data_IF_644628280096
#
_entry.id   IF_644628280096
#
_cell.length_a   1.000
_cell.length_b   1.000
_cell.length_c   1.000
_cell.angle_alpha   90.00
_cell.angle_beta   90.00
_cell.angle_gamma   90.00
#
_symmetry.space_group_name_H-M   'P 1'
#
loop_
_entity.id
_entity.type
_entity.pdbx_description
1 polymer ?
#
# COMPACT_ATOMS: atom_id res chain seq x y z
N UNK A 1 -6.91 -26.86 -11.28
CA UNK A 1 -7.53 -26.48 -10.24
C UNK A 1 -7.10 -25.53 -9.00
N UNK A 2 -7.17 -24.86 -8.07
CA UNK A 2 -6.19 -23.95 -6.90
C UNK A 2 -5.28 -23.87 -7.01
N UNK A 3 -4.46 -25.22 -7.22
CA UNK A 3 -3.09 -25.46 -6.82
C UNK A 3 -2.78 -25.43 -8.33
N UNK A 4 -3.33 -25.36 -9.47
CA UNK A 4 -2.36 -25.15 -10.64
C UNK A 4 -2.09 -23.28 -10.89
N UNK A 5 -3.57 -22.87 -10.49
CA UNK A 5 -3.44 -21.46 -10.45
C UNK A 5 -2.85 -20.63 -9.51
N UNK A 6 -2.54 -21.32 -8.78
CA UNK A 6 -1.62 -20.53 -7.82
C UNK A 6 0.18 -20.92 -7.90
N UNK A 7 0.34 -22.25 -8.83
CA UNK A 7 1.37 -22.53 -9.14
C UNK A 7 1.85 -21.62 -10.29
N UNK A 8 1.16 -21.38 -11.23
CA UNK A 8 0.78 -20.68 -12.48
C UNK A 8 1.83 -19.11 -11.81
N UNK A 9 0.68 -18.15 -10.87
CA UNK A 9 0.75 -16.90 -10.28
C UNK A 9 2.59 -17.27 -9.54
N UNK A 10 2.74 -18.09 -8.67
CA UNK A 10 4.21 -18.32 -8.29
C UNK A 10 5.27 -18.51 -9.50
N UNK A 11 5.18 -18.85 -10.50
CA UNK A 11 6.10 -18.62 -12.01
C UNK A 11 5.84 -17.09 -12.18
N UNK A 12 4.92 -16.72 -12.63
CA UNK A 12 4.67 -15.58 -12.85
C UNK A 12 5.77 -14.36 -11.97
N UNK A 13 5.34 -14.09 -10.69
CA UNK A 13 6.32 -13.64 -9.93
C UNK A 13 7.52 -14.13 -10.06
N UNK A 14 7.82 -15.11 -9.79
CA UNK A 14 9.59 -15.43 -10.08
C UNK A 14 10.15 -14.94 -11.11
N UNK A 15 9.30 -14.39 -12.04
CA UNK A 15 9.96 -14.17 -13.64
C UNK A 15 10.25 -12.76 -13.77
N UNK A 16 8.97 -12.09 -12.44
CA UNK A 16 8.95 -10.42 -12.51
C UNK A 16 10.30 -9.86 -12.41
N UNK A 17 10.57 -10.69 -11.10
CA UNK A 17 11.57 -9.66 -10.43
C UNK A 17 11.14 -9.11 -9.51
N UNK A 18 12.43 -8.01 -8.19
CA UNK A 18 11.87 -7.28 -7.39
C UNK A 18 11.92 -5.80 -8.25
N UNK A 19 10.64 -5.40 -7.87
CA UNK A 19 10.38 -3.89 -7.98
C UNK A 19 9.84 -2.76 -7.12
N UNK A 20 9.79 -1.74 -7.16
CA UNK A 20 9.55 -1.01 -6.18
C UNK A 20 7.89 -0.88 -5.79
N UNK A 21 7.06 -0.94 -6.76
CA UNK A 21 5.56 -0.68 -6.98
C UNK A 21 4.55 -1.57 -7.25
N UNK A 22 5.44 -3.03 -6.82
CA UNK A 22 4.91 -4.51 -6.73
C UNK A 22 5.39 -5.23 -6.08
N UNK A 23 4.15 -5.98 -4.96
CA UNK A 23 4.25 -6.78 -4.20
C UNK A 23 5.29 -7.87 -4.50
N UNK A 24 6.29 -8.02 -3.74
CA UNK A 24 7.44 -8.76 -4.69
C UNK A 24 7.41 -10.23 -3.27
N UNK A 25 7.31 -11.19 -4.40
CA UNK A 25 8.08 -12.58 -3.75
C UNK A 25 9.17 -13.03 -3.04
N UNK A 26 8.97 -13.37 -1.36
CA UNK A 26 10.03 -13.60 -1.22
C UNK A 26 10.58 -14.98 -0.97
N UNK A 27 9.90 -16.06 -1.25
CA UNK A 27 9.52 -17.51 -1.14
C UNK A 27 8.22 -18.16 -1.79
N UNK A 28 8.22 -19.61 -1.43
CA UNK A 28 7.46 -20.43 -1.53
C UNK A 28 7.64 -21.53 -0.98
N UNK A 29 6.64 -22.32 -0.35
CA UNK A 29 6.66 -23.87 -0.29
C UNK A 29 5.88 -24.71 -1.46
N UNK A 30 6.62 -25.41 -1.93
CA UNK A 30 6.62 -25.56 -3.15
C UNK A 30 6.52 -27.75 -2.97
N UNK A 31 6.83 -28.22 -1.78
CA UNK A 31 6.96 -29.42 -1.36
C UNK A 31 6.48 -29.67 -0.51
N UNK A 32 5.96 -31.45 -0.55
CA UNK A 32 5.77 -32.00 0.84
C UNK A 32 4.84 -31.34 1.76
N UNK A 33 3.74 -30.85 1.24
CA UNK A 33 2.69 -29.84 2.04
C UNK A 33 1.90 -29.25 0.74
N UNK A 34 0.86 -28.14 1.60
CA UNK A 34 0.63 -26.66 0.88
C UNK A 34 1.14 -26.34 0.20
N UNK A 35 0.79 -25.54 -1.08
CA UNK A 35 1.12 -24.36 -1.99
C UNK A 35 1.46 -23.35 -0.82
N UNK A 36 2.42 -22.70 -0.55
CA UNK A 36 2.54 -21.29 0.18
C UNK A 36 3.64 -20.48 -0.50
N UNK A 37 2.64 -19.05 -1.11
CA UNK A 37 3.74 -18.18 -1.38
C UNK A 37 3.80 -16.99 -0.36
N UNK A 38 4.99 -16.82 -0.07
CA UNK A 38 5.78 -15.92 1.00
C UNK A 38 5.69 -14.87 0.44
N UNK A 39 4.72 -12.92 0.26
CA UNK A 39 5.34 -12.24 -0.36
C UNK A 39 6.05 -10.62 0.69
N UNK A 40 6.24 -9.77 0.55
CA UNK A 40 6.29 -8.20 0.78
C UNK A 40 4.53 -8.15 2.05
N UNK A 41 5.04 -7.67 3.20
CA UNK A 41 4.11 -7.56 4.21
C UNK A 41 3.68 -6.17 3.69
N UNK A 42 2.17 -5.60 3.35
CA UNK A 42 1.89 -4.29 3.10
C UNK A 42 1.06 -3.80 4.19
N UNK A 43 1.78 -3.50 5.62
CA UNK A 43 1.22 -2.92 6.66
C UNK A 43 0.00 -2.19 6.57
N UNK A 44 -0.02 -1.25 5.95
CA UNK A 44 -1.49 -0.44 5.39
C UNK A 44 -2.41 -1.10 4.59
N UNK A 45 -2.47 -2.36 4.01
CA UNK A 45 -3.27 -3.22 3.36
C UNK A 45 -3.96 -2.46 2.09
N UNK A 46 -4.65 -2.91 1.37
CA UNK A 46 -5.51 -2.19 -0.15
C UNK A 46 -5.61 -1.11 0.26
N UNK A 47 -5.30 -0.54 -1.07
CA UNK A 47 -5.05 0.82 -1.27
C UNK A 47 -6.72 1.51 -1.30
N UNK A 48 -7.75 1.02 -1.83
CA UNK A 48 -9.24 1.63 -1.49
C UNK A 48 -9.63 1.62 0.03
N UNK A 49 -8.98 0.32 0.98
CA UNK A 49 -9.67 0.89 2.44
C UNK A 49 -8.37 1.87 2.97
N UNK A 50 -7.31 2.03 2.28
CA UNK A 50 -6.76 3.01 2.96
C UNK A 50 -6.66 4.06 2.72
N UNK A 51 -7.78 4.54 1.42
CA UNK A 51 -8.28 6.46 0.99
C UNK A 51 -9.31 6.20 1.46
N UNK A 52 -10.05 4.87 1.68
CA UNK A 52 -11.50 5.48 2.85
C UNK A 52 -11.13 5.70 3.74
N UNK A 53 -10.63 5.03 4.91
CA UNK A 53 -9.98 5.17 5.88
C UNK A 53 -9.40 6.84 6.28
N UNK A 54 -8.72 7.27 5.17
CA UNK A 54 -7.71 8.32 5.06
C UNK A 54 -8.71 10.00 4.52
N UNK A 55 -9.61 9.51 3.76
CA UNK A 55 -10.19 10.51 3.56
C UNK A 55 -10.46 12.15 3.33
N UNK A 56 -10.81 11.96 4.66
CA UNK A 56 -11.04 13.35 5.45
C UNK A 56 -9.73 14.05 6.14
N UNK A 57 -8.36 13.45 5.95
CA UNK A 57 -7.10 13.67 6.00
C UNK A 57 -6.35 14.56 4.54
N UNK A 58 -6.98 13.28 3.74
CA UNK A 58 -6.73 13.80 2.06
C UNK A 58 -7.09 15.33 1.71
N UNK A 59 -8.59 15.27 1.98
CA UNK A 59 -9.60 16.46 1.72
C UNK A 59 -9.11 17.62 2.52
N UNK A 60 -8.66 17.52 3.45
CA UNK A 60 -8.56 18.85 4.73
C UNK A 60 -6.89 19.04 4.12
N UNK A 61 -6.13 18.45 3.72
CA UNK A 61 -4.80 19.07 3.58
C UNK A 61 -4.74 19.42 1.54
N UNK A 62 -6.00 19.04 0.67
CA UNK A 62 -6.00 19.64 -0.32
C UNK A 62 -6.70 21.20 -0.02
N UNK A 63 -7.75 20.98 0.46
CA UNK A 63 -8.22 22.40 0.75
C UNK A 63 -7.46 23.34 1.94
N UNK A 64 -6.16 23.43 3.12
CA UNK A 64 -5.20 23.41 3.26
C UNK A 64 -4.17 24.36 2.23
N UNK A 65 -4.04 23.36 1.67
CA UNK A 65 -3.41 23.63 0.58
C UNK A 65 -4.09 24.39 -0.64
N UNK A 66 -5.13 24.54 -0.69
CA UNK A 66 -5.89 25.69 -1.73
C UNK A 66 -6.53 26.95 -0.61
N UNK A 67 -5.70 26.90 0.28
CA UNK A 67 -6.25 28.12 0.85
C UNK A 67 -5.10 28.89 1.28
N UNK A 68 -3.99 28.15 1.24
CA UNK A 68 -2.26 28.77 0.99
C UNK A 68 -2.33 29.08 -0.28
N UNK A 69 -2.55 28.22 -1.44
CA UNK A 69 -2.57 29.07 -2.65
C UNK A 69 -3.22 30.37 -3.13
N UNK A 70 -4.57 30.48 -2.25
CA UNK A 70 -5.44 31.84 -2.91
C UNK A 70 -5.60 32.74 -1.62
N UNK A 71 -4.60 33.14 -1.30
CA UNK A 71 -4.23 34.23 -0.09
C UNK A 71 -5.45 34.65 0.73
N UNK A 72 -5.47 34.57 1.95
CA UNK A 72 -5.63 35.56 3.27
C UNK A 72 -5.63 34.30 4.46
N UNK A 73 -4.48 34.59 5.14
CA UNK A 73 -3.90 34.72 6.94
C UNK A 73 -4.33 33.51 7.77
N UNK A 74 -3.14 32.76 8.06
CA UNK A 74 -2.74 32.71 9.37
C UNK A 74 -3.21 31.15 10.14
N UNK A 75 -2.73 29.79 10.37
CA UNK A 75 -2.73 29.13 10.91
C UNK A 75 -1.59 29.41 11.77
N UNK A 76 -2.02 29.19 12.92
CA UNK A 76 -0.73 29.15 14.05
C UNK A 76 0.14 27.53 14.18
N UNK A 77 1.51 27.41 14.10
CA UNK A 77 1.90 26.63 14.33
C UNK A 77 2.01 25.51 15.62
N UNK A 78 0.51 25.33 15.97
CA UNK A 78 0.78 24.76 16.84
C UNK A 78 -0.37 23.41 17.01
N UNK A 79 -1.02 23.05 15.62
CA UNK A 79 -1.49 21.81 14.85
C UNK A 79 -1.21 20.57 13.98
N UNK A 80 0.26 20.43 14.21
CA UNK A 80 1.00 19.33 13.29
C UNK A 80 0.21 18.10 14.27
N UNK A 81 0.27 17.23 13.63
CA UNK A 81 -0.08 15.69 14.15
C UNK A 81 1.14 15.23 14.47
N UNK A 82 2.20 14.79 15.22
CA UNK A 82 3.30 14.28 15.17
C UNK A 82 3.58 13.19 15.24
N UNK A 83 3.38 12.58 13.70
CA UNK A 83 3.38 10.93 13.76
C UNK A 83 3.56 9.84 14.64
N UNK A 84 2.75 9.14 14.20
CA UNK A 84 3.34 7.60 15.05
C UNK A 84 3.44 6.70 13.86
#
# INVERSE_FOLDING_TARGET
>A
SETQALMSELKIMSHLGPHLNIVNLLGACTKHGPLYLVTEYCRYGDLVDYLHRNKHSFLQYYADKNHIANGSQICNDSDMPTGK
#
